data_IF_325865397398
#
_entry.id   IF_325865397398
#
_cell.length_a   1.000
_cell.length_b   1.000
_cell.length_c   1.000
_cell.angle_alpha   90.00
_cell.angle_beta   90.00
_cell.angle_gamma   90.00
#
_symmetry.space_group_name_H-M   'P 1'
#
loop_
_entity.id
_entity.type
_entity.pdbx_description
1 polymer ?
#
# COMPACT_ATOMS: atom_id res chain seq x y z
N UNK A 1 -45.16 -80.36 4.19
CA UNK A 1 -45.26 -81.36 3.17
C UNK A 1 -45.08 -83.01 4.05
N UNK A 2 -44.57 -82.64 5.50
CA UNK A 2 -44.51 -83.99 5.95
C UNK A 2 -46.16 -84.21 6.69
N UNK A 3 -46.57 -83.17 7.12
CA UNK A 3 -48.33 -83.68 7.18
C UNK A 3 -48.97 -84.54 5.70
N UNK A 4 -48.43 -84.30 4.71
CA UNK A 4 -49.52 -84.28 3.93
C UNK A 4 -48.98 -85.88 3.15
N UNK A 5 -48.00 -86.52 4.01
CA UNK A 5 -47.88 -87.92 3.33
C UNK A 5 -48.15 -88.71 4.68
N UNK A 6 -48.29 -88.01 6.15
CA UNK A 6 -48.89 -88.97 7.09
C UNK A 6 -50.62 -89.16 7.23
N UNK A 7 -51.12 -88.39 6.46
CA UNK A 7 -52.74 -87.67 6.56
C UNK A 7 -53.25 -87.62 5.33
N UNK A 8 -53.84 -88.03 4.51
CA UNK A 8 -54.65 -87.98 3.48
C UNK A 8 -55.91 -87.54 2.84
N UNK A 9 -55.98 -86.23 3.94
CA UNK A 9 -56.87 -85.44 4.07
C UNK A 9 -57.22 -84.59 2.62
N UNK A 10 -57.87 -84.50 1.76
CA UNK A 10 -58.14 -83.41 0.57
C UNK A 10 -57.77 -81.99 1.38
N UNK A 11 -58.00 -81.45 2.20
CA UNK A 11 -57.94 -80.27 3.09
C UNK A 11 -56.71 -79.96 3.57
N UNK A 12 -55.77 -81.50 3.70
CA UNK A 12 -54.35 -81.15 4.07
C UNK A 12 -53.55 -80.86 2.82
N UNK A 13 -53.59 -81.77 1.99
CA UNK A 13 -53.55 -81.85 0.50
C UNK A 13 -53.61 -80.52 0.01
N UNK A 14 -54.53 -79.84 -0.20
CA UNK A 14 -54.79 -78.20 -0.53
C UNK A 14 -54.03 -77.25 0.25
N UNK A 15 -54.42 -77.01 1.47
CA UNK A 15 -53.31 -76.57 2.38
C UNK A 15 -51.75 -76.36 2.22
N UNK A 16 -50.97 -77.82 1.96
CA UNK A 16 -50.00 -78.12 1.91
C UNK A 16 -49.34 -77.81 0.44
N UNK A 17 -50.29 -77.48 -0.54
CA UNK A 17 -49.85 -77.26 -1.55
C UNK A 17 -49.91 -75.75 -1.93
N UNK A 18 -50.97 -74.97 -1.37
CA UNK A 18 -51.04 -73.30 -1.02
C UNK A 18 -50.06 -72.46 -0.14
N UNK A 19 -49.36 -73.54 0.65
CA UNK A 19 -48.52 -73.17 1.89
C UNK A 19 -46.91 -73.24 1.22
N UNK A 20 -46.66 -74.51 -0.05
CA UNK A 20 -45.77 -74.58 -0.62
C UNK A 20 -45.69 -73.43 -1.90
N UNK A 21 -46.64 -73.20 -2.24
CA UNK A 21 -46.68 -71.82 -3.44
C UNK A 21 -46.24 -70.84 -3.20
N UNK A 22 -46.78 -70.51 -1.63
CA UNK A 22 -46.66 -69.04 -0.91
C UNK A 22 -45.15 -68.74 -0.74
N UNK A 23 -44.40 -69.84 -0.33
CA UNK A 23 -42.93 -69.69 -0.18
C UNK A 23 -41.99 -69.15 -0.89
N UNK A 24 -42.35 -69.84 -2.28
CA UNK A 24 -41.10 -69.03 -3.62
C UNK A 24 -41.76 -67.75 -3.80
N UNK A 25 -43.12 -67.50 -3.69
CA UNK A 25 -43.88 -65.78 -3.68
C UNK A 25 -43.31 -65.27 -3.12
N UNK A 26 -43.18 -65.25 -1.54
CA UNK A 26 -42.65 -64.51 -0.66
C UNK A 26 -41.24 -63.92 -0.84
N UNK A 27 -40.78 -65.26 -1.08
CA UNK A 27 -39.08 -65.17 -1.39
C UNK A 27 -38.83 -64.23 -2.36
N UNK A 28 -39.57 -64.59 -3.65
CA UNK A 28 -39.33 -63.48 -4.46
C UNK A 28 -39.95 -61.74 -4.19
N UNK A 29 -40.45 -62.04 -3.46
CA UNK A 29 -41.24 -60.33 -2.92
C UNK A 29 -40.15 -59.81 -2.10
N UNK A 30 -39.63 -61.00 -1.39
CA UNK A 30 -38.77 -60.11 -0.40
C UNK A 30 -37.28 -59.44 -0.99
N UNK A 31 -37.16 -60.52 -2.19
CA UNK A 31 -35.82 -59.51 -2.88
C UNK A 31 -35.87 -58.74 -3.74
N UNK A 32 -37.32 -59.00 -4.53
CA UNK A 32 -37.52 -57.24 -5.29
C UNK A 32 -37.37 -55.79 -4.02
N UNK A 33 -38.04 -56.04 -2.88
CA UNK A 33 -38.04 -55.35 -1.76
C UNK A 33 -36.77 -54.91 -0.59
N UNK A 34 -35.55 -55.53 -0.83
CA UNK A 34 -34.56 -55.39 -0.56
C UNK A 34 -33.85 -54.58 -1.64
N UNK A 35 -33.74 -54.86 -2.87
CA UNK A 35 -33.57 -54.02 -4.14
C UNK A 35 -33.98 -53.22 -3.98
N UNK A 36 -35.49 -52.40 -3.76
CA UNK A 36 -35.71 -51.46 -3.75
C UNK A 36 -35.33 -50.55 -2.33
N UNK A 37 -35.52 -51.21 -1.22
CA UNK A 37 -34.40 -50.36 -0.42
C UNK A 37 -32.88 -50.19 -0.15
N UNK A 38 -32.08 -50.91 -0.73
CA UNK A 38 -30.92 -51.28 -1.46
C UNK A 38 -30.94 -49.74 -2.55
N UNK A 39 -31.84 -49.14 -3.29
CA UNK A 39 -31.81 -48.03 -4.46
C UNK A 39 -32.05 -47.19 -3.44
N UNK A 40 -33.19 -47.35 -2.61
CA UNK A 40 -33.61 -45.55 -2.07
C UNK A 40 -32.32 -45.24 -1.21
N UNK A 41 -31.41 -46.22 -0.53
CA UNK A 41 -30.19 -46.10 0.48
C UNK A 41 -29.24 -45.32 -0.24
N UNK A 42 -28.94 -46.24 -1.45
CA UNK A 42 -27.86 -45.16 -2.68
C UNK A 42 -28.20 -43.89 -3.21
N UNK A 43 -29.73 -43.87 -3.48
CA UNK A 43 -30.11 -42.26 -4.07
C UNK A 43 -30.01 -41.81 -2.81
N UNK A 44 -30.30 -41.81 -1.03
CA UNK A 44 -29.66 -41.27 -0.35
C UNK A 44 -28.67 -40.67 -0.17
N UNK A 45 -27.80 -41.46 -0.48
CA UNK A 45 -26.42 -41.29 -0.49
C UNK A 45 -25.79 -40.38 -1.57
N UNK A 46 -26.34 -40.72 -2.71
CA UNK A 46 -25.94 -39.96 -3.66
C UNK A 46 -26.68 -38.55 -3.10
N UNK A 47 -27.77 -37.95 -2.85
CA UNK A 47 -28.37 -36.87 -2.60
C UNK A 47 -27.16 -36.30 -1.09
N UNK A 48 -26.53 -36.87 -0.31
CA UNK A 48 -25.93 -36.33 0.44
C UNK A 48 -24.73 -35.52 0.18
N UNK A 49 -24.17 -36.69 -0.93
CA UNK A 49 -22.52 -36.06 -1.65
C UNK A 49 -22.99 -35.16 -2.52
N UNK A 50 -24.23 -34.98 -3.36
CA UNK A 50 -24.47 -33.78 -3.94
C UNK A 50 -24.79 -32.39 -3.16
N UNK A 51 -25.57 -32.60 -1.84
CA UNK A 51 -25.44 -31.91 -1.07
C UNK A 51 -24.25 -30.97 -0.60
N UNK A 52 -23.43 -32.08 0.20
CA UNK A 52 -22.01 -31.60 0.27
C UNK A 52 -21.14 -31.02 -1.24
N UNK A 53 -21.04 -31.83 -2.29
CA UNK A 53 -20.61 -31.10 -3.62
C UNK A 53 -21.31 -29.42 -3.91
N UNK A 54 -22.46 -29.22 -3.68
CA UNK A 54 -22.83 -28.06 -3.94
C UNK A 54 -22.41 -27.17 -2.88
N UNK A 55 -22.66 -27.26 -1.38
CA UNK A 55 -22.08 -26.63 -0.23
C UNK A 55 -20.17 -26.49 -0.77
N UNK A 56 -19.46 -27.42 -1.02
CA UNK A 56 -18.43 -26.96 -1.48
C UNK A 56 -17.74 -26.13 -2.40
N UNK A 57 -18.62 -26.25 -3.48
CA UNK A 57 -19.01 -25.30 -4.61
C UNK A 57 -19.18 -23.77 -4.25
N UNK A 58 -20.50 -23.68 -3.18
CA UNK A 58 -20.41 -22.65 -2.59
C UNK A 58 -19.86 -21.67 -2.40
N UNK A 59 -18.91 -22.62 -1.19
CA UNK A 59 -17.59 -22.00 -0.55
C UNK A 59 -16.29 -21.47 -1.10
N UNK A 60 -15.92 -22.22 -2.20
CA UNK A 60 -14.69 -22.10 -3.38
C UNK A 60 -15.44 -20.73 -4.15
N UNK A 61 -16.67 -20.60 -4.54
CA UNK A 61 -17.07 -19.28 -5.10
C UNK A 61 -17.08 -18.39 -4.47
N UNK A 62 -17.29 -18.39 -2.67
CA UNK A 62 -17.04 -17.16 -2.40
C UNK A 62 -15.45 -16.94 -1.90
N UNK A 63 -14.54 -18.09 -1.69
CA UNK A 63 -13.39 -18.07 -1.84
C UNK A 63 -12.76 -17.02 -3.15
N UNK A 64 -12.81 -17.57 -4.55
CA UNK A 64 -13.22 -16.87 -5.53
C UNK A 64 -13.05 -15.23 -5.77
N UNK A 65 -14.10 -14.88 -5.05
CA UNK A 65 -14.85 -13.58 -4.61
C UNK A 65 -13.97 -12.82 -3.87
N UNK A 66 -13.35 -13.32 -2.55
CA UNK A 66 -12.61 -12.42 -2.10
C UNK A 66 -11.19 -12.27 -2.60
N UNK A 67 -10.80 -13.22 -3.46
CA UNK A 67 -9.46 -13.13 -4.21
C UNK A 67 -9.76 -12.20 -5.21
N UNK A 68 -10.45 -12.23 -5.48
CA UNK A 68 -10.85 -11.36 -7.07
C UNK A 68 -11.00 -9.94 -5.93
N UNK A 69 -11.77 -9.85 -5.05
CA UNK A 69 -11.73 -8.64 -4.47
C UNK A 69 -10.16 -8.10 -3.72
N UNK A 70 -9.56 -8.83 -3.48
CA UNK A 70 -7.70 -8.78 -3.05
C UNK A 70 -7.31 -8.45 -4.57
N UNK A 71 -7.49 -8.59 -5.25
CA UNK A 71 -6.52 -8.24 -6.64
C UNK A 71 -7.40 -6.93 -7.13
N UNK A 72 -8.38 -6.52 -6.93
CA UNK A 72 -8.66 -4.87 -7.12
C UNK A 72 -8.36 -4.04 -6.40
N UNK A 73 -8.15 -4.88 -4.62
CA UNK A 73 -7.68 -3.70 -3.89
C UNK A 73 -5.85 -3.32 -4.24
N UNK A 74 -5.25 -4.84 -4.47
CA UNK A 74 -3.98 -4.17 -5.06
C UNK A 74 -3.39 -3.43 -6.68
N UNK A 75 -4.60 -3.49 -7.15
CA UNK A 75 -4.64 -2.79 -8.34
C UNK A 75 -4.49 -1.24 -7.92
N UNK A 76 -5.26 -0.79 -6.78
CA UNK A 76 -5.73 0.27 -6.11
C UNK A 76 -4.57 0.64 -5.57
N UNK A 77 -3.93 0.00 -5.24
CA UNK A 77 -2.84 0.43 -4.33
C UNK A 77 -1.29 0.76 -5.36
N UNK A 78 -1.73 -0.18 -6.45
CA UNK A 78 -0.46 -0.65 -7.59
C UNK A 78 -0.81 0.99 -8.09
N UNK A 79 -1.92 1.78 -8.77
CA UNK A 79 -2.45 2.95 -8.70
C UNK A 79 -1.60 4.19 -8.14
N UNK A 80 -2.21 3.93 -6.44
CA UNK A 80 -1.82 5.34 -5.65
C UNK A 80 -0.10 5.11 -5.70
N UNK A 81 0.33 3.65 -5.61
CA UNK A 81 2.15 4.24 -5.84
C UNK A 81 2.76 4.93 -7.16
N UNK A 82 1.52 4.60 -8.29
CA UNK A 82 2.30 5.25 -9.51
C UNK A 82 2.35 6.63 -9.53
N UNK A 83 1.12 7.44 -8.69
CA UNK A 83 1.04 8.21 -8.62
C UNK A 83 1.50 8.91 -7.86
N UNK A 84 2.09 8.23 -6.28
CA UNK A 84 3.33 8.78 -5.22
C UNK A 84 4.56 8.91 -6.07
N UNK A 85 4.77 7.87 -6.86
CA UNK A 85 5.91 8.00 -7.52
C UNK A 85 6.20 9.03 -8.88
N UNK A 86 5.17 9.47 -9.75
CA UNK A 86 5.28 10.69 -10.56
C UNK A 86 5.32 11.72 -9.47
N UNK A 87 4.58 11.94 -8.66
CA UNK A 87 4.44 13.25 -7.16
C UNK A 87 6.11 13.26 -6.79
N UNK A 88 6.29 12.74 -6.46
CA UNK A 88 8.01 12.18 -5.79
C UNK A 88 8.72 13.03 -6.81
N UNK A 89 8.88 12.33 -8.03
CA UNK A 89 10.00 12.63 -8.93
C UNK A 89 9.78 13.99 -9.36
N UNK A 90 8.62 14.78 -9.39
CA UNK A 90 8.91 15.61 -9.64
C UNK A 90 8.95 16.85 -9.04
N UNK A 91 8.81 16.76 -7.21
CA UNK A 91 9.04 16.86 -6.04
C UNK A 91 10.63 17.32 -6.16
N UNK A 92 12.01 16.46 -6.28
CA UNK A 92 12.69 15.98 -6.25
C UNK A 92 13.39 17.38 -7.23
N UNK A 93 12.66 17.03 -8.55
CA UNK A 93 13.64 18.22 -9.69
C UNK A 93 13.10 19.41 -9.15
N UNK A 94 11.90 20.18 -8.33
CA UNK A 94 11.34 21.28 -7.96
C UNK A 94 12.29 21.79 -6.98
N UNK A 95 12.61 20.32 -5.85
CA UNK A 95 13.49 21.12 -4.81
C UNK A 95 14.70 21.18 -5.61
N UNK A 96 15.60 20.61 -6.43
CA UNK A 96 17.07 21.30 -6.74
C UNK A 96 17.35 22.60 -7.94
N UNK A 97 15.89 22.55 -7.94
CA UNK A 97 15.66 24.16 -8.99
C UNK A 97 15.46 24.86 -7.50
N UNK A 98 14.62 25.01 -6.61
CA UNK A 98 14.45 25.53 -5.47
C UNK A 98 15.98 25.73 -4.42
N UNK A 99 16.86 24.85 -4.77
CA UNK A 99 18.39 25.01 -4.16
C UNK A 99 18.86 25.66 -5.18
N UNK A 100 18.76 25.55 -6.04
CA UNK A 100 19.42 26.26 -7.23
C UNK A 100 19.42 27.73 -7.01
N UNK A 101 17.96 28.18 -7.09
CA UNK A 101 17.89 29.57 -6.94
C UNK A 101 18.07 29.94 -5.52
N UNK A 102 18.32 29.37 -4.49
CA UNK A 102 18.66 29.66 -3.32
C UNK A 102 19.90 30.34 -3.24
N UNK A 103 20.88 29.50 -3.95
CA UNK A 103 21.81 29.44 -4.14
C UNK A 103 22.53 31.08 -4.85
N UNK A 104 21.60 30.98 -5.98
CA UNK A 104 21.87 32.39 -6.72
C UNK A 104 21.42 33.43 -6.20
N UNK A 105 20.29 33.67 -4.89
CA UNK A 105 19.59 34.68 -4.32
C UNK A 105 20.97 34.78 -3.08
N UNK A 106 21.46 33.87 -2.42
CA UNK A 106 22.50 34.20 -1.40
C UNK A 106 23.63 34.68 -2.17
N UNK A 107 24.05 34.35 -3.71
CA UNK A 107 25.08 34.99 -4.31
C UNK A 107 24.93 36.83 -4.24
N UNK A 108 23.59 36.96 -4.75
CA UNK A 108 23.26 38.13 -4.99
C UNK A 108 22.98 39.23 -3.80
N UNK A 109 22.69 38.74 -2.73
CA UNK A 109 22.69 39.00 -1.36
C UNK A 109 24.01 39.17 -0.13
N UNK A 110 24.77 38.54 -0.91
CA UNK A 110 26.48 38.49 -0.52
C UNK A 110 27.11 39.90 -1.13
N UNK A 111 26.85 39.86 -2.87
CA UNK A 111 27.34 41.07 -3.65
C UNK A 111 26.64 42.28 -2.89
N UNK A 112 25.02 42.37 -2.62
CA UNK A 112 24.30 43.59 -1.96
C UNK A 112 24.46 43.93 -0.61
N UNK A 113 25.60 42.99 0.22
CA UNK A 113 26.07 43.07 1.43
C UNK A 113 27.71 43.96 1.22
N UNK A 114 28.30 43.74 0.09
CA UNK A 114 29.75 43.97 -0.28
C UNK A 114 29.55 45.17 -0.95
N UNK A 115 28.56 45.60 -1.50
CA UNK A 115 28.05 46.86 -2.20
C UNK A 115 27.16 47.93 -1.42
N UNK A 116 26.61 47.40 -0.15
CA UNK A 116 26.03 48.53 1.27
C UNK A 116 27.54 48.67 1.69
N UNK A 117 28.34 48.00 2.18
CA UNK A 117 29.92 47.92 3.24
C UNK A 117 30.03 48.86 2.15
N UNK A 118 30.90 48.43 0.74
CA UNK A 118 31.72 50.04 -0.40
C UNK A 118 31.32 50.56 -0.02
N UNK A 119 29.36 50.78 -0.04
CA UNK A 119 28.38 52.60 0.02
C UNK A 119 29.06 53.58 1.35
N UNK A 120 28.90 52.40 2.53
CA UNK A 120 29.61 52.79 3.85
C UNK A 120 30.45 53.60 3.98
N UNK A 121 31.70 52.67 3.41
CA UNK A 121 33.26 53.23 3.57
C UNK A 121 32.95 54.30 2.68
N UNK A 122 32.83 54.27 1.31
CA UNK A 122 32.39 55.61 0.69
C UNK A 122 31.85 56.52 1.54
N UNK A 123 30.70 56.94 2.01
CA UNK A 123 30.19 57.73 2.84
C UNK A 123 30.88 58.27 4.14
N UNK A 124 31.98 57.27 4.99
CA UNK A 124 32.40 57.57 5.65
C UNK A 124 33.57 58.33 5.12
N UNK A 125 34.27 57.95 4.24
CA UNK A 125 35.56 58.69 3.40
C UNK A 125 35.31 60.00 3.19
N UNK A 126 34.28 60.27 2.19
CA UNK A 126 33.99 61.77 1.59
C UNK A 126 33.02 62.57 3.21
N UNK A 127 32.97 61.94 4.18
CA UNK A 127 32.33 62.64 5.44
C UNK A 127 33.49 63.47 6.70
N UNK A 128 34.66 62.00 6.25
CA UNK A 128 35.67 62.58 6.90
C UNK A 128 36.84 63.61 5.60
N UNK A 129 36.68 63.78 4.60
CA UNK A 129 37.32 65.20 4.01
C UNK A 129 36.80 66.35 4.25
N UNK A 130 37.25 67.08 5.21
CA UNK A 130 36.95 68.31 5.95
C UNK A 130 37.15 69.69 4.68
N UNK A 131 37.59 69.61 4.18
CA UNK A 131 38.70 70.70 3.11
C UNK A 131 37.85 70.61 1.41
N UNK A 132 37.57 69.48 1.42
CA UNK A 132 36.91 68.60 -0.13
C UNK A 132 38.68 68.17 -0.98
N UNK A 133 39.81 68.18 -0.61
CA UNK A 133 40.71 68.04 -1.84
C UNK A 133 41.10 66.79 -1.99
N UNK A 134 39.74 65.73 -1.61
CA UNK A 134 40.09 64.44 -1.45
C UNK A 134 41.61 63.52 -1.71
N UNK A 135 42.00 64.36 -0.44
CA UNK A 135 43.47 64.10 0.22
C UNK A 135 42.95 63.78 1.88
N UNK A 136 43.93 62.37 2.22
CA UNK A 136 43.48 62.28 4.06
C UNK A 136 44.76 63.28 4.63
N UNK A 137 44.19 64.25 5.69
CA UNK A 137 45.26 64.88 5.82
C UNK A 137 45.48 63.82 7.56
N UNK A 138 47.07 64.40 8.55
CA UNK A 138 47.32 63.21 9.36
C UNK A 138 45.88 63.60 10.29
N UNK A 139 45.36 64.72 10.48
CA UNK A 139 44.72 65.17 11.16
C UNK A 139 43.45 64.20 11.12
N UNK A 140 42.72 64.30 10.29
CA UNK A 140 41.67 63.74 9.29
C UNK A 140 41.74 61.89 9.10
N UNK A 141 42.85 61.32 9.34
CA UNK A 141 43.67 60.22 9.33
C UNK A 141 43.14 59.41 10.67
N UNK A 142 43.02 60.11 12.10
CA UNK A 142 42.74 59.61 13.32
C UNK A 142 41.23 59.42 13.56
N UNK A 143 40.26 60.47 12.70
CA UNK A 143 39.01 60.44 12.91
C UNK A 143 38.27 59.45 12.16
N UNK A 144 38.87 59.04 10.78
CA UNK A 144 38.83 58.33 9.93
C UNK A 144 39.21 56.68 9.99
N UNK A 145 39.92 56.29 10.64
CA UNK A 145 40.33 55.06 11.85
C UNK A 145 38.65 54.86 12.58
N UNK A 146 38.62 55.73 13.21
CA UNK A 146 37.79 55.18 14.26
C UNK A 146 36.30 54.88 14.07
N UNK A 147 36.07 56.00 12.92
CA UNK A 147 35.17 55.81 12.08
C UNK A 147 34.54 54.63 11.03
N UNK A 148 35.55 54.18 10.52
CA UNK A 148 36.18 52.94 9.71
C UNK A 148 35.55 51.77 10.48
N UNK A 149 36.42 51.92 11.49
CA UNK A 149 36.29 50.62 12.93
C UNK A 149 35.03 50.32 13.03
N UNK A 150 33.85 51.33 13.11
CA UNK A 150 32.59 51.39 13.41
C UNK A 150 31.25 50.63 12.12
N UNK A 151 32.22 50.41 11.48
CA UNK A 151 31.47 49.82 10.06
C UNK A 151 31.54 48.30 10.35
N UNK A 152 30.43 47.92 10.65
CA UNK A 152 30.07 46.54 11.14
C UNK A 152 30.60 45.10 9.70
N UNK A 153 31.65 44.46 9.47
CA UNK A 153 32.30 43.57 8.68
C UNK A 153 33.56 44.20 7.95
N UNK A 154 34.29 45.09 8.71
CA UNK A 154 35.47 45.83 8.20
C UNK A 154 36.56 45.76 8.80
N UNK A 155 37.57 45.02 8.89
CA UNK A 155 38.90 45.47 9.29
C UNK A 155 39.79 46.52 8.75
N UNK A 156 40.34 47.29 9.63
CA UNK A 156 41.31 48.34 9.07
C UNK A 156 42.23 47.88 9.97
N UNK A 157 43.74 47.81 9.09
CA UNK A 157 45.43 47.62 9.48
C UNK A 157 45.85 48.98 9.55
N UNK A 158 45.87 49.45 10.63
CA UNK A 158 45.91 51.02 11.08
C UNK A 158 47.43 51.17 10.89
N UNK A 159 48.71 50.25 10.86
CA UNK A 159 49.83 50.37 10.39
C UNK A 159 50.17 50.58 8.96
N UNK A 160 49.40 49.86 8.49
CA UNK A 160 49.72 49.82 7.04
C UNK A 160 48.51 51.43 6.53
N UNK A 161 47.43 51.87 6.96
CA UNK A 161 47.18 53.21 6.84
C UNK A 161 47.60 54.10 7.12
N UNK A 162 48.73 54.12 8.01
CA UNK A 162 49.20 55.50 8.58
C UNK A 162 50.64 55.59 7.42
N UNK A 163 51.26 54.70 7.06
CA UNK A 163 52.30 54.89 6.61
C UNK A 163 52.32 55.22 5.10
N UNK A 164 51.04 54.63 4.48
CA UNK A 164 50.53 54.69 3.38
C UNK A 164 50.75 56.88 3.12
#
# INVERSE_FOLDING_TARGET
>A
VAAMIFEQSPIVIVAGVLSSALGPYAYYQQTRLTDIAALKETHEAVQREVNRLETENERLSQSVQTLASSVERLEDVEQALDVITATQGQNVSLFEEQVAENRNILAKMQNNLKANVLQNLLSVIIRSDTDGDFQISPTEQDELIKRVQTINGVELHEDRFRAA
#
